data_IF_943981308439
#
_entry.id   IF_943981308439
#
_cell.length_a   1.000
_cell.length_b   1.000
_cell.length_c   1.000
_cell.angle_alpha   90.00
_cell.angle_beta   90.00
_cell.angle_gamma   90.00
#
_symmetry.space_group_name_H-M   'P 1'
#
loop_
_entity.id
_entity.type
_entity.pdbx_description
1 polymer ?
#
# COMPACT_ATOMS: atom_id res chain seq x y z
N UNK A 1 3.13 -26.11 20.53
CA UNK A 1 1.90 -25.18 21.42
C UNK A 1 0.98 -24.25 20.13
N UNK A 2 -0.17 -24.79 20.32
CA UNK A 2 -1.01 -24.16 19.84
C UNK A 2 -1.62 -22.68 20.51
N UNK A 3 -0.93 -21.57 19.72
CA UNK A 3 -1.50 -20.12 20.22
C UNK A 3 -2.75 -20.40 20.38
N UNK A 4 -4.11 -19.47 20.80
CA UNK A 4 -4.87 -19.34 20.87
C UNK A 4 -5.63 -18.01 19.94
N UNK A 5 -7.04 -18.29 19.28
CA UNK A 5 -7.17 -17.12 18.64
C UNK A 5 -7.24 -15.84 19.60
N UNK A 6 -7.50 -15.68 21.08
CA UNK A 6 -7.53 -14.87 21.57
C UNK A 6 -5.91 -14.12 21.73
N UNK A 7 -5.73 -14.69 21.65
CA UNK A 7 -3.73 -14.14 21.92
C UNK A 7 -3.72 -12.95 20.81
N UNK A 8 -3.79 -13.76 19.49
CA UNK A 8 -3.72 -13.37 18.11
C UNK A 8 -4.74 -11.60 18.31
N UNK A 9 -5.87 -11.81 18.91
CA UNK A 9 -6.98 -10.93 18.80
C UNK A 9 -6.85 -9.32 19.78
N UNK A 10 -6.20 -9.92 20.74
CA UNK A 10 -4.97 -9.14 21.72
C UNK A 10 -4.18 -8.31 21.05
N UNK A 11 -3.09 -9.05 20.31
CA UNK A 11 -2.14 -8.55 19.32
C UNK A 11 -2.76 -7.89 18.15
N UNK A 12 -3.42 -8.21 17.39
CA UNK A 12 -3.95 -7.09 16.76
C UNK A 12 -4.77 -5.72 17.47
N UNK A 13 -5.08 -5.69 18.42
CA UNK A 13 -5.50 -4.54 19.32
C UNK A 13 -4.90 -4.07 19.59
N UNK A 14 -3.68 -4.39 20.15
CA UNK A 14 -2.75 -3.91 20.67
C UNK A 14 -1.74 -3.35 19.32
N UNK A 15 -1.65 -3.61 18.17
CA UNK A 15 -1.15 -3.24 17.38
C UNK A 15 -1.66 -1.99 17.13
N UNK A 16 -2.89 -2.29 16.94
CA UNK A 16 -4.15 -1.09 16.17
C UNK A 16 -4.12 -0.19 16.76
N UNK A 17 -4.48 -0.45 18.64
CA UNK A 17 -4.07 0.79 19.22
C UNK A 17 -2.43 1.69 19.25
N UNK A 18 -1.12 0.95 18.74
CA UNK A 18 0.10 1.64 18.76
C UNK A 18 -0.45 2.34 17.52
N UNK A 19 -0.67 2.22 16.20
CA UNK A 19 -0.81 3.18 14.93
C UNK A 19 -1.79 3.71 15.56
N UNK A 20 -3.26 3.97 15.47
CA UNK A 20 -3.53 4.84 16.17
C UNK A 20 -3.19 5.82 16.97
N UNK A 21 -2.54 6.21 18.38
CA UNK A 21 -2.02 6.46 19.19
C UNK A 21 -0.86 7.31 17.94
N UNK A 22 0.04 6.68 18.14
CA UNK A 22 1.01 7.54 17.03
C UNK A 22 0.72 8.43 16.13
N UNK A 23 -0.64 8.24 15.27
CA UNK A 23 -1.15 9.06 14.81
C UNK A 23 -1.48 10.13 14.55
N UNK A 24 -2.68 10.14 15.97
CA UNK A 24 -2.92 11.41 16.68
C UNK A 24 -1.79 12.14 17.50
N UNK A 25 -1.00 11.21 18.08
CA UNK A 25 0.03 11.73 18.74
C UNK A 25 1.01 13.12 17.92
N UNK A 26 1.28 12.28 15.95
CA UNK A 26 1.33 12.94 14.88
C UNK A 26 0.66 13.75 14.20
N UNK A 27 -0.59 14.14 14.54
CA UNK A 27 -1.35 14.55 13.57
C UNK A 27 -1.07 15.55 13.11
N UNK A 28 0.07 16.26 13.16
CA UNK A 28 0.42 17.48 12.00
C UNK A 28 0.87 16.57 10.89
N UNK A 29 2.14 15.88 11.31
CA UNK A 29 2.64 15.33 10.09
C UNK A 29 1.52 14.70 9.18
N UNK A 30 0.17 13.80 9.58
CA UNK A 30 -0.55 13.09 8.79
C UNK A 30 -1.27 14.04 8.52
N UNK A 31 -1.51 15.43 8.72
CA UNK A 31 -2.50 16.18 7.93
C UNK A 31 -1.71 16.74 6.64
N UNK A 32 -0.06 17.07 7.20
CA UNK A 32 0.43 17.55 5.97
C UNK A 32 0.75 16.77 5.02
N UNK A 33 1.42 15.50 4.92
CA UNK A 33 1.52 14.28 4.05
C UNK A 33 -0.30 14.38 3.54
N UNK A 34 -0.85 14.25 4.28
CA UNK A 34 -2.31 14.04 3.32
C UNK A 34 -2.97 15.44 2.26
N UNK A 35 -2.37 16.48 2.82
CA UNK A 35 -2.59 17.90 2.59
C UNK A 35 -1.60 18.03 1.38
N UNK A 36 -0.24 17.57 1.58
CA UNK A 36 0.39 17.33 -0.10
C UNK A 36 0.34 16.78 -1.16
N UNK A 37 -0.27 15.60 -0.94
CA UNK A 37 -1.08 14.65 -1.66
C UNK A 37 -2.20 15.32 -2.42
N UNK A 38 -3.21 15.79 -1.36
CA UNK A 38 -4.39 16.30 -1.98
C UNK A 38 -3.46 17.82 -2.78
N UNK A 39 -2.99 18.67 -2.49
CA UNK A 39 -2.54 19.80 -3.41
C UNK A 39 -1.81 19.13 -4.64
N UNK A 40 -1.04 18.36 -4.69
CA UNK A 40 -0.64 17.35 -5.78
C UNK A 40 -1.71 17.11 -6.96
N UNK A 41 -2.86 16.76 -6.19
CA UNK A 41 -4.13 16.37 -6.82
C UNK A 41 -4.91 17.63 -7.52
N UNK A 42 -5.23 18.30 -6.60
CA UNK A 42 -5.85 19.50 -7.05
C UNK A 42 -4.77 20.56 -8.08
N UNK A 43 -3.28 20.31 -8.46
CA UNK A 43 -2.73 21.05 -8.90
C UNK A 43 -2.80 20.40 -10.19
N UNK A 44 -2.62 18.75 -10.65
CA UNK A 44 -3.24 18.49 -11.72
C UNK A 44 -4.61 18.12 -12.02
N UNK A 45 -5.25 18.32 -11.64
CA UNK A 45 -7.10 18.27 -12.00
C UNK A 45 -7.25 20.47 -12.12
N UNK A 46 -7.38 21.26 -11.44
CA UNK A 46 -7.63 22.28 -11.24
C UNK A 46 -6.25 23.21 -12.69
N UNK A 47 -5.15 22.95 -12.75
CA UNK A 47 -4.29 23.22 -13.68
C UNK A 47 -4.11 22.26 -14.69
N UNK A 48 -4.60 21.13 -14.59
CA UNK A 48 -4.93 20.48 -15.85
C UNK A 48 -5.95 21.18 -16.90
N UNK A 49 -7.77 21.29 -16.18
CA UNK A 49 -8.44 22.21 -16.20
C UNK A 49 -7.95 23.40 -17.67
N UNK A 50 -7.07 24.22 -16.68
CA UNK A 50 -6.94 25.60 -17.98
C UNK A 50 -5.90 25.42 -19.24
N UNK A 51 -5.22 23.80 -18.96
CA UNK A 51 -4.65 23.71 -20.04
C UNK A 51 -5.18 22.96 -21.29
N UNK A 52 -6.19 21.88 -20.82
CA UNK A 52 -6.87 20.88 -21.71
C UNK A 52 -7.94 20.54 -21.14
N UNK A 53 -8.96 21.18 -21.05
CA UNK A 53 -10.46 20.90 -19.94
C UNK A 53 -11.18 19.73 -20.49
N UNK A 54 -10.77 19.46 -22.04
CA UNK A 54 -12.14 18.41 -22.60
C UNK A 54 -10.79 17.08 -21.82
N UNK A 55 -9.56 17.08 -21.69
CA UNK A 55 -9.13 15.75 -21.78
C UNK A 55 -9.00 15.54 -20.05
N UNK A 56 -9.04 16.65 -18.85
CA UNK A 56 -9.25 16.54 -17.55
C UNK A 56 -10.76 16.19 -17.65
N UNK A 57 -11.61 16.49 -18.40
CA UNK A 57 -13.13 15.91 -17.88
C UNK A 57 -13.13 14.54 -17.84
N UNK A 58 -12.79 14.13 -19.42
CA UNK A 58 -13.11 12.54 -19.85
C UNK A 58 -11.85 11.73 -18.71
N UNK A 59 -10.79 12.02 -18.39
CA UNK A 59 -10.42 10.94 -17.63
C UNK A 59 -10.41 11.53 -16.16
N UNK A 60 -11.09 12.20 -15.44
CA UNK A 60 -11.20 12.66 -14.16
C UNK A 60 -11.88 11.60 -13.09
N UNK A 61 -12.28 10.64 -13.31
CA UNK A 61 -12.71 9.44 -12.62
C UNK A 61 -11.33 8.26 -12.37
N UNK A 62 -11.18 8.49 -13.54
CA UNK A 62 -9.31 7.91 -13.49
C UNK A 62 -8.17 8.43 -13.01
N UNK A 63 -8.17 9.74 -12.78
CA UNK A 63 -6.84 10.57 -12.28
C UNK A 63 -7.32 10.41 -10.71
N UNK A 64 -8.99 10.24 -10.00
CA UNK A 64 -9.13 10.49 -8.89
C UNK A 64 -8.72 9.02 -8.43
N UNK A 65 -9.47 7.60 -8.96
CA UNK A 65 -9.02 6.50 -8.56
C UNK A 65 -7.38 6.10 -8.33
N UNK A 66 -6.67 6.54 -9.81
CA UNK A 66 -5.31 6.41 -9.77
C UNK A 66 -4.67 7.40 -8.33
N UNK A 67 -5.09 8.70 -7.59
CA UNK A 67 -4.40 9.25 -6.52
C UNK A 67 -5.11 8.33 -5.69
N UNK A 68 -6.54 8.01 -5.51
CA UNK A 68 -6.78 7.09 -4.51
C UNK A 68 -5.70 5.88 -4.19
N UNK A 69 -5.60 5.40 -5.05
CA UNK A 69 -4.58 3.95 -5.05
C UNK A 69 -3.32 4.54 -4.72
N UNK A 70 -2.95 5.75 -5.34
CA UNK A 70 -1.33 5.89 -4.94
C UNK A 70 -1.29 6.17 -3.82
N UNK A 71 -2.02 7.09 -2.98
CA UNK A 71 -1.99 7.32 -1.60
C UNK A 71 -2.06 6.29 -0.74
N UNK A 72 -2.86 5.00 -1.21
CA UNK A 72 -3.29 3.76 -0.32
C UNK A 72 -1.66 3.14 -0.77
N UNK A 73 -1.85 2.92 -1.99
CA UNK A 73 -0.12 2.50 -1.76
C UNK A 73 1.10 2.61 -1.53
N UNK A 74 1.10 3.81 -1.45
CA UNK A 74 2.31 4.99 -0.64
C UNK A 74 2.24 4.38 0.94
N UNK A 75 1.39 4.80 1.43
CA UNK A 75 1.18 4.20 3.01
C UNK A 75 1.35 2.91 3.27
N UNK A 76 0.65 1.69 2.27
CA UNK A 76 0.84 0.55 2.44
C UNK A 76 2.45 0.00 2.31
N UNK A 77 2.74 0.61 1.64
CA UNK A 77 4.64 0.10 1.20
C UNK A 77 5.55 0.91 1.89
N UNK A 78 5.24 1.84 2.24
CA UNK A 78 6.42 2.81 2.64
C UNK A 78 6.18 2.79 4.47
N UNK A 79 5.13 2.80 5.12
CA UNK A 79 5.13 2.53 7.12
C UNK A 79 5.48 1.48 6.87
N UNK A 80 4.91 0.33 6.31
CA UNK A 80 5.68 -1.16 6.40
C UNK A 80 6.88 -1.46 6.72
N UNK A 81 7.44 -0.74 5.57
CA UNK A 81 8.95 -0.58 5.07
C UNK A 81 9.69 -0.18 5.79
N UNK A 82 9.00 1.06 6.70
CA UNK A 82 9.86 1.73 7.82
C UNK A 82 9.87 1.34 9.53
N UNK A 83 8.64 0.67 9.13
CA UNK A 83 8.22 0.03 10.86
C UNK A 83 9.50 -1.28 10.87
N UNK A 84 9.49 -2.26 10.10
CA UNK A 84 10.66 -3.19 9.85
C UNK A 84 12.09 -2.69 10.03
N UNK A 85 12.79 -1.22 9.46
CA UNK A 85 14.04 -1.01 9.71
C UNK A 85 13.94 -0.52 10.90
N UNK A 86 12.80 0.25 11.61
CA UNK A 86 12.79 1.04 12.75
C UNK A 86 13.22 -0.70 14.03
N UNK A 87 12.22 -1.47 13.41
CA UNK A 87 12.42 -2.22 14.57
C UNK A 87 14.00 -3.27 14.53
N UNK A 88 14.92 -2.95 13.24
CA UNK A 88 15.68 -3.64 13.24
C UNK A 88 16.39 -2.76 13.78
N UNK A 89 16.72 -1.24 13.69
CA UNK A 89 17.73 -0.40 14.05
C UNK A 89 17.98 -0.52 15.83
N UNK A 90 16.40 -0.54 16.32
CA UNK A 90 16.13 -0.35 17.33
C UNK A 90 16.51 -2.24 18.30
N UNK A 91 17.19 -2.57 18.03
CA UNK A 91 17.16 -4.20 18.03
C UNK A 91 15.97 -5.37 18.75
N UNK A 92 15.17 -4.62 18.65
CA UNK A 92 13.40 -5.23 18.85
C UNK A 92 13.21 -6.28 18.05
N UNK A 93 13.83 -6.35 16.76
CA UNK A 93 13.97 -7.15 15.83
C UNK A 93 13.94 -8.68 15.70
N UNK A 94 15.32 -8.76 16.97
CA UNK A 94 15.63 -10.01 17.50
C UNK A 94 14.55 -10.32 18.95
N UNK A 95 14.17 -9.70 19.59
CA UNK A 95 13.00 -9.74 20.85
C UNK A 95 12.04 -10.44 19.89
N UNK A 96 11.33 -9.96 18.72
CA UNK A 96 10.32 -10.21 17.49
C UNK A 96 10.31 -11.19 17.10
N UNK A 97 11.93 -11.95 16.99
CA UNK A 97 12.00 -13.45 16.92
C UNK A 97 11.94 -14.62 17.93
N UNK A 98 12.24 -13.76 19.37
CA UNK A 98 12.25 -14.62 20.39
C UNK A 98 10.69 -14.77 21.33
N UNK A 99 9.82 -13.78 20.48
CA UNK A 99 8.28 -13.79 20.76
C UNK A 99 8.03 -15.44 20.65
N UNK A 100 7.06 -15.48 21.87
CA UNK A 100 5.99 -16.78 21.82
C UNK A 100 5.13 -16.87 20.65
N UNK A 101 4.32 -15.53 20.08
CA UNK A 101 3.89 -15.69 18.90
C UNK A 101 4.32 -16.02 17.48
N UNK A 102 5.93 -15.91 17.42
CA UNK A 102 6.35 -15.72 16.55
C UNK A 102 6.25 -14.98 15.59
N UNK A 103 7.35 -14.45 14.91
CA UNK A 103 7.88 -13.35 13.79
C UNK A 103 6.81 -12.80 12.46
N UNK A 104 6.28 -14.49 12.02
CA UNK A 104 5.62 -14.02 10.97
C UNK A 104 4.03 -13.89 11.19
N UNK A 105 3.93 -14.16 12.54
CA UNK A 105 2.45 -14.03 12.87
C UNK A 105 2.15 -12.66 13.38
N UNK A 106 3.03 -11.76 13.80
CA UNK A 106 2.97 -10.82 14.46
C UNK A 106 3.08 -10.05 13.28
N UNK A 107 4.17 -10.15 11.83
CA UNK A 107 4.28 -9.17 10.87
C UNK A 107 3.08 -9.30 9.64
N UNK A 108 2.00 -10.26 9.78
CA UNK A 108 1.30 -10.56 9.30
C UNK A 108 0.07 -9.38 10.17
N UNK A 109 -0.25 -9.87 10.96
CA UNK A 109 -0.84 -8.88 11.89
C UNK A 109 -0.74 -7.49 11.60
N UNK A 110 0.72 -6.64 11.69
CA UNK A 110 1.08 -5.50 11.47
C UNK A 110 0.46 -5.30 10.30
N UNK A 111 0.41 -5.96 8.94
CA UNK A 111 0.16 -6.09 7.61
C UNK A 111 -0.79 -5.47 7.26
N UNK A 112 -1.38 -6.26 7.91
CA UNK A 112 -3.45 -6.49 7.89
C UNK A 112 -3.55 -4.63 8.37
N UNK A 113 -3.14 -4.52 9.72
CA UNK A 113 -3.44 -3.31 10.28
C UNK A 113 -3.06 -2.16 9.30
N UNK A 114 -1.61 -2.44 9.15
CA UNK A 114 -1.32 -1.38 8.52
C UNK A 114 -2.86 -1.24 6.60
N UNK A 115 -2.76 -2.47 6.03
CA UNK A 115 -3.29 -2.11 4.82
C UNK A 115 -5.17 -1.32 5.58
N UNK A 116 -5.34 -1.69 6.38
CA UNK A 116 -6.64 -1.30 6.98
C UNK A 116 -6.66 0.26 7.36
N UNK A 117 -5.37 0.82 7.95
CA UNK A 117 -4.81 2.09 7.84
C UNK A 117 -4.89 2.76 6.22
N UNK A 118 -4.12 2.01 5.42
CA UNK A 118 -4.46 2.70 3.96
C UNK A 118 -5.29 3.14 3.50
N UNK A 119 -6.32 2.02 3.64
CA UNK A 119 -7.75 2.11 3.31
C UNK A 119 -8.30 3.63 4.17
N UNK A 120 -8.19 3.87 5.64
CA UNK A 120 -8.37 4.71 6.10
C UNK A 120 -8.15 6.39 5.27
N UNK A 121 -6.43 6.12 4.76
CA UNK A 121 -6.33 7.45 4.11
C UNK A 121 -6.58 7.69 3.09
N UNK A 122 -6.50 6.40 1.95
CA UNK A 122 -7.62 6.56 1.13
C UNK A 122 -8.70 6.86 1.19
N UNK A 123 -10.08 6.45 2.00
CA UNK A 123 -11.23 7.09 2.12
C UNK A 123 -11.29 8.23 1.98
N UNK A 124 -10.61 8.77 3.27
CA UNK A 124 -10.57 10.45 3.94
C UNK A 124 -10.24 11.21 2.48
N UNK A 125 -9.13 10.80 1.92
CA UNK A 125 -8.48 11.89 0.34
C UNK A 125 -9.05 11.61 -0.49
N UNK A 126 -10.40 10.76 -0.98
CA UNK A 126 -11.16 10.38 -1.75
C UNK A 126 -12.47 11.16 -1.49
N UNK A 127 -12.57 11.55 -0.03
CA UNK A 127 -14.05 12.13 0.12
C UNK A 127 -13.58 13.43 0.14
N UNK A 128 -12.66 13.86 0.25
CA UNK A 128 -12.22 15.40 -0.35
C UNK A 128 -12.38 15.55 -1.79
N UNK A 129 -11.67 14.36 -2.43
CA UNK A 129 -11.49 14.63 -4.26
C UNK A 129 -12.71 14.89 -4.34
N UNK A 130 -13.96 14.08 -4.03
CA UNK A 130 -15.77 13.93 -4.14
C UNK A 130 -15.70 15.53 -3.99
N UNK A 131 -15.29 15.90 -2.43
CA UNK A 131 -16.14 16.94 -1.95
C UNK A 131 -15.73 18.56 -2.96
N UNK A 132 -14.83 18.42 -3.70
CA UNK A 132 -13.94 19.41 -4.15
C UNK A 132 -14.38 19.07 -6.13
N UNK A 133 -14.31 18.00 -6.33
CA UNK A 133 -14.75 18.06 -8.12
C UNK A 133 -15.97 16.59 -8.26
N UNK A 134 -16.80 17.39 -9.35
CA UNK A 134 -18.14 16.82 -10.02
C UNK A 134 -17.38 15.35 -10.75
N UNK A 135 -16.62 14.59 -10.12
CA UNK A 135 -16.53 13.33 -10.42
C UNK A 135 -17.86 12.23 -9.87
N UNK A 136 -17.93 11.88 -10.99
CA UNK A 136 -19.66 10.48 -10.98
C UNK A 136 -18.57 8.94 -11.00
N UNK A 137 -18.10 8.67 -9.10
CA UNK A 137 -17.98 7.21 -9.23
C UNK A 137 -18.99 6.22 -8.00
N UNK A 138 -19.06 5.46 -8.84
CA UNK A 138 -19.86 4.17 -8.26
C UNK A 138 -18.83 3.97 -7.20
N UNK A 139 -19.47 3.81 -5.50
CA UNK A 139 -18.54 3.52 -4.64
C UNK A 139 -19.64 2.28 -4.06
N UNK A 140 -19.34 0.79 -4.49
CA UNK A 140 -19.87 0.05 -3.55
C UNK A 140 -18.37 -0.75 -2.81
N UNK A 141 -18.55 -0.41 -1.58
CA UNK A 141 -17.56 -1.21 -0.36
C UNK A 141 -17.51 -2.63 -0.90
N UNK A 142 -18.54 -3.63 -1.20
CA UNK A 142 -18.29 -5.13 -1.68
C UNK A 142 -17.26 -5.33 -2.42
N UNK A 143 -17.63 -4.48 -3.71
CA UNK A 143 -16.05 -4.66 -4.78
C UNK A 143 -14.77 -3.66 -4.53
N UNK A 144 -15.15 -2.84 -3.72
CA UNK A 144 -13.73 -1.76 -4.27
C UNK A 144 -13.06 -2.19 -2.81
N UNK A 145 -13.26 -2.83 -1.51
CA UNK A 145 -12.63 -2.96 -0.37
C UNK A 145 -11.59 -4.43 -0.52
N UNK A 146 -12.66 -5.61 -1.95
CA UNK A 146 -11.72 -6.67 -1.56
C UNK A 146 -10.54 -6.59 -2.94
N UNK A 147 -11.09 -6.02 -3.62
CA UNK A 147 -10.11 -5.42 -4.63
C UNK A 147 -8.70 -4.28 -4.69
N UNK A 148 -9.52 -3.46 -3.89
CA UNK A 148 -8.65 -3.04 -3.05
C UNK A 148 -7.57 -3.38 -1.94
N UNK A 149 -7.36 -4.44 -1.46
CA UNK A 149 -7.12 -5.19 -0.31
C UNK A 149 -5.70 -5.93 -1.12
N UNK A 150 -6.13 -6.81 -2.41
CA UNK A 150 -5.47 -7.75 -2.99
C UNK A 150 -4.72 -6.52 -3.77
N UNK A 151 -4.79 -5.57 -4.36
CA UNK A 151 -3.91 -4.32 -4.95
C UNK A 151 -3.23 -4.25 -4.24
N UNK A 152 -3.37 -3.89 -2.61
CA UNK A 152 -2.50 -3.02 -1.52
C UNK A 152 -1.30 -4.43 -1.92
N UNK A 153 -1.78 -5.59 -0.99
CA UNK A 153 -0.46 -6.93 -1.08
C UNK A 153 -0.17 -6.52 -2.05
N UNK A 154 0.28 -6.47 -3.52
CA UNK A 154 1.34 -5.96 -4.05
C UNK A 154 2.07 -4.86 -3.85
N UNK A 155 1.54 -3.73 -3.29
CA UNK A 155 2.75 -2.86 -2.62
C UNK A 155 2.83 -3.38 -1.57
N UNK A 156 2.65 -3.74 -1.13
CA UNK A 156 3.03 -4.70 0.57
C UNK A 156 4.28 -5.72 0.30
N UNK A 157 4.22 -6.26 -0.83
CA UNK A 157 5.64 -7.23 -1.17
C UNK A 157 6.66 -6.59 -1.19
N UNK A 158 6.46 -5.23 -2.25
CA UNK A 158 7.79 -4.32 -2.45
C UNK A 158 8.21 -3.76 -1.12
N UNK A 159 7.46 -3.43 0.02
CA UNK A 159 7.38 -2.97 1.09
C UNK A 159 8.10 -4.13 2.00
N UNK A 160 7.87 -5.43 1.81
CA UNK A 160 8.86 -6.15 2.64
C UNK A 160 10.06 -6.40 2.20
N UNK A 161 10.04 -6.32 0.18
CA UNK A 161 11.39 -6.36 -0.48
C UNK A 161 12.65 -5.15 0.16
N UNK A 162 11.78 -3.70 0.18
CA UNK A 162 12.55 -2.68 0.10
C UNK A 162 13.37 -2.42 1.95
N UNK A 163 11.42 -2.86 2.97
CA UNK A 163 12.44 -2.93 4.27
C UNK A 163 13.80 -4.00 4.43
N UNK A 164 13.85 -5.30 3.55
CA UNK A 164 14.84 -6.42 3.53
C UNK A 164 16.20 -5.82 3.23
N UNK A 165 16.21 -5.02 1.87
CA UNK A 165 17.40 -4.06 1.39
C UNK A 165 17.66 -3.33 2.03
N UNK A 166 16.71 -2.31 2.96
CA UNK A 166 17.60 -1.36 4.20
C UNK A 166 18.34 -2.07 4.94
N UNK A 167 18.28 -2.95 5.09
CA UNK A 167 18.80 -3.30 6.41
C UNK A 167 20.12 -3.69 5.91
N UNK A 168 20.43 -4.12 4.69
CA UNK A 168 21.74 -4.05 4.06
C UNK A 168 22.59 -2.84 3.66
N UNK A 169 21.83 -1.99 2.96
CA UNK A 169 22.28 -0.92 2.23
C UNK A 169 22.68 -0.04 2.91
N UNK A 170 21.83 0.63 4.35
CA UNK A 170 21.47 1.66 5.55
C UNK A 170 20.83 2.85 4.82
N UNK A 171 20.94 3.23 3.39
CA UNK A 171 20.42 4.54 2.89
C UNK A 171 19.60 4.14 1.79
N UNK A 172 18.09 4.04 1.54
CA UNK A 172 17.29 3.78 0.62
C UNK A 172 16.48 4.95 0.56
N UNK A 173 16.31 5.98 0.74
CA UNK A 173 15.56 7.14 0.70
C UNK A 173 15.26 7.46 -0.49
N UNK A 174 16.23 7.26 -1.54
CA UNK A 174 16.26 7.87 -2.71
C UNK A 174 15.15 6.63 -3.73
N UNK A 175 15.50 5.40 -2.86
CA UNK A 175 15.18 4.30 -3.51
C UNK A 175 13.35 4.03 -3.04
N UNK A 176 13.14 4.45 -2.27
CA UNK A 176 11.43 4.95 -2.02
C UNK A 176 10.77 6.13 -2.63
N UNK A 177 11.65 6.98 -2.95
CA UNK A 177 11.19 8.32 -4.12
C UNK A 177 11.02 7.20 -5.65
N UNK A 178 11.85 6.82 -6.35
CA UNK A 178 12.19 5.91 -6.86
C UNK A 178 10.93 4.94 -7.32
N UNK A 179 10.15 4.26 -5.99
CA UNK A 179 9.06 3.43 -6.20
C UNK A 179 7.86 4.04 -5.79
N UNK A 180 8.04 4.73 -5.58
CA UNK A 180 6.54 6.40 -5.65
C UNK A 180 6.38 6.47 -6.83
N UNK A 181 7.28 7.15 -7.91
CA UNK A 181 7.53 7.11 -9.19
C UNK A 181 7.15 5.71 -9.57
N UNK A 182 7.59 4.69 -9.99
CA UNK A 182 7.06 3.75 -10.66
C UNK A 182 5.84 3.41 -10.58
N UNK A 183 5.34 3.56 -8.93
CA UNK A 183 3.89 3.33 -8.60
C UNK A 183 2.93 3.97 -9.39
N UNK A 184 3.44 5.19 -9.38
CA UNK A 184 2.53 6.38 -10.39
C UNK A 184 2.52 6.08 -12.00
N UNK A 185 3.77 5.46 -12.37
CA UNK A 185 3.56 5.11 -14.00
C UNK A 185 2.58 3.64 -13.55
N UNK A 186 2.74 2.50 -12.67
CA UNK A 186 2.51 1.38 -13.04
C UNK A 186 0.66 1.92 -13.13
N UNK A 187 0.33 2.50 -12.13
CA UNK A 187 -1.09 2.77 -12.28
C UNK A 187 -1.68 3.45 -13.04
N UNK A 188 -1.12 3.96 -13.92
CA UNK A 188 -1.64 4.71 -15.21
C UNK A 188 -1.30 3.80 -16.46
N UNK A 189 -0.71 2.35 -15.86
CA UNK A 189 -0.18 1.81 -17.24
C UNK A 189 -1.66 1.69 -18.18
N UNK A 190 -1.92 1.50 -19.73
CA UNK A 190 -2.97 1.04 -20.08
C UNK A 190 -2.62 -0.74 -20.32
N UNK A 191 -3.05 -1.31 -19.51
CA UNK A 191 -3.32 -2.73 -19.17
C UNK A 191 -4.20 -3.38 -20.09
N UNK A 192 -5.08 -2.84 -20.85
CA UNK A 192 -6.04 -3.10 -21.77
C UNK A 192 -4.95 -3.83 -23.34
N UNK A 193 -3.62 -3.21 -23.92
CA UNK A 193 -3.04 -3.18 -24.52
C UNK A 193 -2.37 -4.47 -24.76
N UNK A 194 -1.73 -4.79 -23.36
CA UNK A 194 -0.68 -5.89 -23.14
C UNK A 194 -0.84 -6.73 -22.26
N UNK A 195 -1.87 -8.09 -22.11
CA UNK A 195 -1.18 -9.12 -20.84
C UNK A 195 -0.32 -9.05 -20.31
N UNK A 196 0.82 -8.96 -20.54
CA UNK A 196 2.35 -8.68 -19.53
C UNK A 196 1.96 -7.63 -18.28
N UNK A 197 1.65 -6.41 -18.74
CA UNK A 197 1.44 -5.18 -18.25
C UNK A 197 0.43 -6.01 -16.81
N UNK A 198 -0.17 -6.92 -17.11
CA UNK A 198 -0.94 -7.39 -15.76
C UNK A 198 -0.28 -8.10 -14.62
N UNK A 199 0.48 -8.43 -15.05
CA UNK A 199 1.55 -9.05 -14.09
C UNK A 199 2.34 -8.10 -13.15
N UNK A 200 2.53 -6.91 -13.50
CA UNK A 200 3.31 -5.76 -12.75
C UNK A 200 2.45 -5.29 -11.85
N UNK A 201 3.05 -5.01 -10.50
CA UNK A 201 2.31 -4.42 -8.89
C UNK A 201 2.00 -3.65 -9.58
N UNK A 202 0.46 -3.59 -8.73
CA UNK A 202 -0.64 -2.06 -8.92
C UNK A 202 -1.21 -2.45 -10.15
N UNK A 203 -0.67 -3.09 -11.33
CA UNK A 203 -1.24 -2.17 -12.60
C UNK A 203 -2.74 -3.04 -12.60
N UNK A 204 -2.75 -4.55 -12.51
CA UNK A 204 -4.07 -5.22 -12.58
C UNK A 204 -5.21 -4.52 -12.07
N UNK A 205 -4.64 -4.23 -10.69
CA UNK A 205 -5.41 -3.96 -9.68
C UNK A 205 -5.80 -2.35 -9.92
N UNK A 206 -5.62 -1.45 -10.36
CA UNK A 206 -5.73 -0.11 -10.68
C UNK A 206 -6.57 -0.37 -11.56
N UNK A 207 -6.42 -1.20 -12.95
CA UNK A 207 -7.16 -1.35 -13.86
C UNK A 207 -8.81 -1.69 -13.45
N UNK A 208 -9.24 -2.96 -12.54
CA UNK A 208 -10.14 -3.59 -12.54
C UNK A 208 -10.73 -2.23 -11.32
N UNK A 209 -10.24 -1.97 -10.28
CA UNK A 209 -10.94 -0.65 -9.80
C UNK A 209 -10.83 0.83 -10.27
N UNK A 210 -10.58 1.04 -11.33
CA UNK A 210 -10.79 2.14 -12.61
C UNK A 210 -12.80 1.35 -12.91
N UNK A 211 -12.04 0.53 -13.76
CA UNK A 211 -13.85 -0.25 -14.26
C UNK A 211 -14.66 -0.33 -13.39
N UNK A 212 -14.57 -1.17 -11.66
CA UNK A 212 -15.30 -0.78 -10.51
C UNK A 212 -16.11 0.34 -10.24
N UNK A 213 -14.87 1.57 -9.87
CA UNK A 213 -15.22 2.94 -9.42
C UNK A 213 -15.76 3.68 -10.70
N UNK A 214 -15.39 3.52 -11.86
CA UNK A 214 -15.90 4.32 -12.83
C UNK A 214 -17.54 3.96 -13.88
N UNK A 215 -17.26 2.62 -14.40
CA UNK A 215 -18.20 1.99 -14.91
C UNK A 215 -19.14 1.51 -14.10
N UNK A 216 -19.16 1.14 -12.99
CA UNK A 216 -20.08 0.67 -11.88
C UNK A 216 -20.08 -0.98 -12.17
N UNK A 217 -19.16 -1.84 -12.36
CA UNK A 217 -19.04 -2.78 -12.91
C UNK A 217 -18.83 -3.79 -11.11
N UNK A 218 -19.39 -4.55 -10.82
CA UNK A 218 -20.02 -5.20 -9.93
C UNK A 218 -18.40 -6.50 -9.56
N UNK A 219 -18.26 -6.63 -8.11
CA UNK A 219 -17.12 -7.83 -8.26
C UNK A 219 -17.42 -9.29 -8.95
N UNK A 220 -18.74 -9.64 -9.08
CA UNK A 220 -19.43 -10.82 -9.90
C UNK A 220 -18.98 -10.47 -11.44
N UNK A 221 -19.12 -9.18 -11.97
CA UNK A 221 -19.24 -8.85 -12.95
C UNK A 221 -17.48 -9.22 -13.79
N UNK A 222 -16.62 -8.71 -13.06
CA UNK A 222 -15.45 -8.97 -13.24
C UNK A 222 -14.40 -9.93 -14.32
N UNK A 223 -14.30 -10.33 -15.14
CA UNK A 223 -13.44 -11.54 -15.48
C UNK A 223 -12.82 -12.46 -14.66
N UNK A 224 -13.40 -13.71 -14.79
CA UNK A 224 -12.98 -14.51 -13.07
C UNK A 224 -11.30 -14.35 -12.96
N UNK A 225 -11.09 -14.74 -14.65
CA UNK A 225 -9.22 -15.12 -15.05
C UNK A 225 -8.55 -13.54 -14.52
N UNK A 226 -9.23 -12.30 -14.51
CA UNK A 226 -8.57 -11.43 -13.70
C UNK A 226 -8.72 -11.18 -12.51
N UNK A 227 -9.84 -11.66 -11.87
CA UNK A 227 -9.80 -11.74 -10.37
C UNK A 227 -8.69 -12.93 -10.02
N UNK A 228 -8.48 -14.30 -10.33
CA UNK A 228 -7.62 -15.09 -10.06
C UNK A 228 -6.19 -14.27 -10.19
N UNK A 229 -6.15 -13.69 -11.15
CA UNK A 229 -4.44 -13.10 -11.68
C UNK A 229 -4.34 -12.14 -10.54
N UNK A 230 -5.36 -11.25 -9.98
CA UNK A 230 -5.09 -10.41 -8.60
C UNK A 230 -4.85 -11.39 -7.49
N UNK A 231 -5.65 -12.18 -7.09
CA UNK A 231 -5.13 -12.88 -6.14
C UNK A 231 -3.49 -13.70 -6.23
N UNK A 232 -3.43 -14.36 -7.81
CA UNK A 232 -2.20 -14.99 -7.56
C UNK A 232 -0.97 -13.89 -7.63
N UNK A 233 -0.87 -12.42 -8.02
CA UNK A 233 0.43 -11.35 -8.08
C UNK A 233 -0.01 -11.10 -6.68
N UNK A 234 -0.63 -10.86 -5.88
CA UNK A 234 -1.30 -10.68 -4.52
C UNK A 234 -0.51 -11.77 -3.88
N UNK A 235 -0.47 -13.31 -3.66
CA UNK A 235 0.26 -14.02 -3.00
C UNK A 235 1.69 -14.50 -3.53
N UNK A 236 2.16 -13.74 -5.06
CA UNK A 236 3.50 -14.22 -5.33
C UNK A 236 4.12 -12.86 -4.48
N UNK A 237 4.01 -11.61 -4.79
CA UNK A 237 4.57 -10.28 -4.56
C UNK A 237 4.43 -10.48 -2.74
N UNK A 238 3.38 -10.81 -2.14
CA UNK A 238 3.97 -10.66 -0.72
C UNK A 238 4.98 -12.07 -0.33
N UNK A 239 5.22 -13.44 -0.99
CA UNK A 239 5.70 -14.28 -0.80
C UNK A 239 7.39 -13.57 -1.10
N UNK A 240 7.46 -13.25 -2.26
CA UNK A 240 8.81 -12.59 -2.45
C UNK A 240 9.07 -11.73 -2.23
N UNK A 241 8.69 -10.64 -1.53
CA UNK A 241 8.74 -9.83 -0.78
C UNK A 241 9.29 -9.77 0.92
N UNK A 242 8.73 -10.84 1.22
CA UNK A 242 8.82 -11.25 2.47
C UNK A 242 10.16 -12.08 2.38
N UNK A 243 10.34 -13.11 0.72
CA UNK A 243 11.86 -13.47 1.01
C UNK A 243 12.87 -13.03 1.16
N UNK A 244 12.66 -11.96 0.45
CA UNK A 244 13.81 -10.45 0.47
C UNK A 244 13.84 -10.27 1.76
N UNK A 245 13.13 -10.06 2.37
CA UNK A 245 13.08 -9.12 4.05
C UNK A 245 13.83 -10.39 4.76
N UNK A 246 13.13 -11.63 4.92
CA UNK A 246 14.30 -12.93 5.70
C UNK A 246 15.66 -12.62 4.92
N UNK A 247 15.78 -12.92 3.55
CA UNK A 247 17.29 -12.73 3.30
C UNK A 247 18.21 -11.65 3.62
N UNK A 248 17.57 -10.24 3.75
CA UNK A 248 18.21 -9.07 4.27
C UNK A 248 18.51 -9.06 5.61
N UNK A 249 17.45 -9.81 6.78
CA UNK A 249 17.58 -9.64 8.00
C UNK A 249 19.00 -10.95 8.18
N UNK A 250 18.68 -11.95 7.79
CA UNK A 250 19.80 -13.16 7.83
C UNK A 250 21.19 -12.45 7.58
N UNK A 251 21.57 -12.01 6.07
CA UNK A 251 22.63 -10.83 5.94
C UNK A 251 22.74 -9.92 6.79
N UNK A 252 21.97 -9.13 7.24
CA UNK A 252 23.03 -8.23 8.23
C UNK A 252 22.90 -8.94 9.77
N UNK A 253 22.25 -9.58 10.38
CA UNK A 253 22.95 -10.88 11.31
C UNK A 253 24.10 -10.99 11.20
N UNK A 254 24.24 -11.89 10.52
CA UNK A 254 26.06 -12.64 9.81
C UNK A 254 27.03 -11.56 9.80
N UNK A 255 26.50 -10.00 9.82
CA UNK A 255 27.55 -9.25 9.32
C UNK A 255 28.03 -8.19 10.42
N UNK A 256 27.26 -8.63 11.67
CA UNK A 256 27.00 -7.65 13.01
C UNK A 256 26.71 -6.25 12.40
N UNK A 257 26.10 -6.03 12.10
CA UNK A 257 25.44 -4.70 10.99
C UNK A 257 24.67 -3.95 12.03
N UNK A 258 23.56 -4.79 12.63
CA UNK A 258 22.59 -4.42 13.10
C UNK A 258 22.99 -3.64 14.81
N UNK A 259 24.07 -3.31 15.11
CA UNK A 259 24.50 -3.02 16.68
C UNK A 259 25.26 -0.84 16.07
N UNK A 260 25.83 -1.25 14.89
CA UNK A 260 26.06 -0.21 14.31
C UNK A 260 25.70 1.10 13.90
N UNK A 261 24.15 1.38 14.34
CA UNK A 261 23.48 2.49 14.01
C UNK A 261 23.81 4.16 15.11
#
# INVERSE_FOLDING_TARGET
MSVSLGETAVLARAVARKSLVLRVRYAFNTVTNLFTVYVLFALVVFGGRELAPRAVEASLGGIVVGFFLLLMASVAYADLSWELIREAQWGTLEQLYMSPLGFGRVVAVKTVVNVLVSFAYGVVLLALMLATTDARLTLDPLTVLPLGALTLCSAVGVGFALGGLALVFRRVESVFQLVQFAFVALIALPVGANPALKLLPLALGSHLLRRSMSAGQRLWELPTADLGLLVVTAVVYVGAGYAVFRLGTRRARTTGRLGQY
#
